data_IF_623381070683
#
_entry.id   IF_623381070683
#
_cell.length_a   1.000
_cell.length_b   1.000
_cell.length_c   1.000
_cell.angle_alpha   90.00
_cell.angle_beta   90.00
_cell.angle_gamma   90.00
#
_symmetry.space_group_name_H-M   'P 1'
#
loop_
_entity.id
_entity.type
_entity.pdbx_description
1 polymer ?
#
# COMPACT_ATOMS: atom_id res chain seq x y z
N UNK A 1 5.76 3.81 -12.27
CA UNK A 1 4.50 3.38 -11.77
C UNK A 1 5.02 1.83 -12.72
N UNK A 2 6.21 0.78 -12.36
CA UNK A 2 7.00 0.51 -13.19
C UNK A 2 6.17 -0.98 -13.25
N UNK A 3 5.88 -1.70 -12.05
CA UNK A 3 5.65 -3.13 -11.53
C UNK A 3 4.60 -3.50 -12.67
N UNK A 4 3.74 -3.05 -12.28
CA UNK A 4 2.14 -3.68 -13.37
C UNK A 4 2.47 -3.00 -14.76
N UNK A 5 3.13 -2.42 -14.86
CA UNK A 5 3.69 -1.98 -16.53
C UNK A 5 4.44 -2.33 -17.28
N UNK A 6 4.97 -3.50 -16.58
CA UNK A 6 6.60 -4.19 -17.47
C UNK A 6 5.68 -5.42 -17.44
N UNK A 7 4.88 -6.10 -16.78
CA UNK A 7 3.73 -7.40 -16.68
C UNK A 7 2.87 -6.82 -17.80
N UNK A 8 2.22 -6.05 -18.00
CA UNK A 8 1.30 -5.41 -18.72
C UNK A 8 2.61 -5.47 -20.33
N UNK A 9 3.26 -4.94 -20.29
CA UNK A 9 4.01 -5.06 -21.66
C UNK A 9 4.76 -6.58 -22.07
N UNK A 10 5.18 -7.44 -21.36
CA UNK A 10 5.43 -8.46 -21.25
C UNK A 10 4.50 -9.42 -21.76
N UNK A 11 3.35 -9.15 -21.23
CA UNK A 11 1.72 -9.75 -22.21
C UNK A 11 1.61 -9.35 -23.31
N UNK A 12 1.88 -8.03 -23.74
CA UNK A 12 1.46 -7.36 -24.82
C UNK A 12 2.40 -8.05 -26.01
N UNK A 13 3.97 -8.14 -25.68
CA UNK A 13 4.91 -8.68 -26.41
C UNK A 13 4.76 -10.29 -26.44
N UNK A 14 3.70 -11.22 -25.76
CA UNK A 14 3.67 -12.23 -26.24
C UNK A 14 4.83 -13.48 -25.22
N UNK A 15 6.16 -12.51 -24.71
CA UNK A 15 7.03 -13.15 -24.04
C UNK A 15 6.48 -14.19 -23.05
N UNK A 16 5.47 -13.79 -22.34
CA UNK A 16 4.77 -14.92 -20.82
C UNK A 16 4.55 -15.98 -21.79
N UNK A 17 4.33 -16.04 -23.07
CA UNK A 17 4.02 -17.64 -23.46
C UNK A 17 5.15 -18.69 -23.25
N UNK A 18 6.57 -18.12 -23.21
CA UNK A 18 7.84 -18.94 -23.23
C UNK A 18 8.67 -18.33 -22.08
N UNK A 19 7.81 -18.16 -21.04
CA UNK A 19 8.52 -17.77 -19.70
C UNK A 19 7.49 -18.20 -18.43
N UNK A 20 7.64 -18.65 -17.87
CA UNK A 20 7.18 -18.92 -16.47
C UNK A 20 7.21 -18.38 -15.43
N UNK A 21 6.18 -17.50 -14.85
CA UNK A 21 6.47 -16.85 -13.83
C UNK A 21 6.03 -17.47 -12.58
N UNK A 22 6.51 -17.61 -11.43
CA UNK A 22 6.30 -18.40 -10.33
C UNK A 22 6.21 -16.93 -9.34
N UNK A 23 4.88 -17.38 -8.74
CA UNK A 23 5.04 -16.47 -7.38
C UNK A 23 5.90 -17.18 -6.00
N UNK A 24 6.05 -15.39 -5.59
CA UNK A 24 7.06 -15.28 -4.66
C UNK A 24 5.95 -15.48 -3.35
N UNK A 25 6.90 -16.44 -2.54
CA UNK A 25 5.76 -16.88 -1.12
C UNK A 25 5.88 -16.27 0.07
N UNK A 26 6.39 -14.91 -0.22
CA UNK A 26 5.71 -13.52 0.80
C UNK A 26 6.66 -12.26 0.14
N UNK A 27 6.86 -10.96 1.10
CA UNK A 27 7.75 -9.65 1.38
C UNK A 27 7.61 -9.91 2.84
N UNK A 28 8.89 -9.59 2.59
CA UNK A 28 9.69 -9.26 4.29
C UNK A 28 10.02 -7.96 4.34
N UNK A 29 9.81 -7.43 5.43
CA UNK A 29 10.68 -6.09 5.83
C UNK A 29 11.08 -6.06 7.42
N UNK A 30 12.80 -5.30 7.44
CA UNK A 30 13.57 -5.32 8.32
C UNK A 30 13.04 -4.27 9.32
N UNK A 31 12.18 -4.49 10.78
CA UNK A 31 12.39 -3.41 11.57
C UNK A 31 12.83 -3.87 12.88
N UNK A 32 13.47 -3.11 14.01
CA UNK A 32 13.76 -3.05 14.80
C UNK A 32 14.72 -4.33 15.31
N UNK A 33 15.74 -4.48 14.39
CA UNK A 33 16.45 -5.60 14.39
C UNK A 33 15.96 -6.94 13.86
N UNK A 34 14.88 -7.23 13.55
CA UNK A 34 14.04 -8.37 12.86
C UNK A 34 13.80 -8.86 11.75
N UNK A 35 13.58 -9.67 10.64
CA UNK A 35 12.63 -9.57 9.53
C UNK A 35 11.21 -9.99 10.13
N UNK A 36 10.60 -9.22 9.32
CA UNK A 36 9.18 -9.84 9.30
C UNK A 36 8.22 -9.81 8.31
N UNK A 37 7.43 -10.61 8.36
CA UNK A 37 6.46 -10.90 7.46
C UNK A 37 5.63 -9.77 6.83
N UNK A 38 5.72 -9.28 5.46
CA UNK A 38 4.80 -8.40 5.53
C UNK A 38 3.05 -9.03 5.08
N UNK A 39 2.06 -8.41 5.77
CA UNK A 39 0.90 -9.15 5.97
C UNK A 39 -0.01 -8.82 4.54
N UNK A 40 -0.27 -10.44 4.08
CA UNK A 40 -0.98 -10.25 2.76
C UNK A 40 -2.60 -10.68 3.29
N UNK A 41 -2.90 -10.63 4.44
CA UNK A 41 -4.48 -10.74 4.66
C UNK A 41 -4.72 -10.36 6.15
N UNK A 42 -5.88 -10.25 6.52
CA UNK A 42 -6.62 -9.81 7.83
C UNK A 42 -6.28 -10.62 9.26
N UNK A 43 -6.25 -11.97 9.10
CA UNK A 43 -5.83 -12.59 9.99
C UNK A 43 -4.26 -12.10 9.97
N UNK A 44 -3.25 -12.20 9.02
CA UNK A 44 -1.47 -11.93 9.21
C UNK A 44 -1.61 -10.65 10.12
N UNK A 45 -2.34 -9.83 9.60
CA UNK A 45 -2.00 -8.42 10.07
C UNK A 45 -2.24 -8.29 11.70
N UNK A 46 -3.75 -9.42 12.34
CA UNK A 46 -3.74 -9.85 13.49
C UNK A 46 -2.58 -10.20 14.08
N UNK A 47 -1.60 -11.14 13.51
CA UNK A 47 -1.13 -11.94 14.14
C UNK A 47 0.81 -11.24 13.85
N UNK A 48 0.86 -10.11 12.83
CA UNK A 48 1.99 -9.22 12.67
C UNK A 48 2.24 -8.92 13.63
N UNK A 49 3.87 -9.09 14.24
CA UNK A 49 4.26 -8.52 15.34
C UNK A 49 4.87 -7.05 14.33
N UNK A 50 4.95 -6.36 13.53
CA UNK A 50 5.13 -5.82 12.72
C UNK A 50 4.72 -4.30 13.08
N UNK A 51 3.77 -4.29 14.11
CA UNK A 51 2.96 -3.03 14.09
C UNK A 51 2.48 -2.98 15.48
N UNK A 52 2.42 -2.40 16.75
CA UNK A 52 1.80 -2.43 17.80
C UNK A 52 0.15 -2.67 17.90
N UNK A 53 -0.62 -2.88 18.98
CA UNK A 53 -1.80 -3.36 18.56
C UNK A 53 -2.48 -1.76 18.67
N UNK A 54 -2.25 -0.61 18.86
CA UNK A 54 -2.70 0.51 18.65
C UNK A 54 -2.76 1.06 17.21
N UNK A 55 -1.45 0.42 16.79
CA UNK A 55 -1.08 1.11 15.43
C UNK A 55 -2.05 0.11 14.03
N UNK A 56 -2.15 -1.48 14.56
CA UNK A 56 -3.25 -2.06 13.66
C UNK A 56 -4.32 -1.73 13.70
N UNK A 57 -4.97 -1.25 15.14
CA UNK A 57 -6.17 -0.77 14.95
C UNK A 57 -6.34 0.30 14.31
N UNK A 58 -5.36 1.42 13.95
CA UNK A 58 -5.41 2.54 12.91
C UNK A 58 -5.57 2.22 11.42
N UNK A 59 -4.44 1.38 11.44
CA UNK A 59 -4.33 0.70 9.87
C UNK A 59 -5.38 0.01 9.44
N UNK A 60 -6.30 -0.65 10.08
CA UNK A 60 -7.54 -1.26 10.29
C UNK A 60 -8.50 -0.24 9.48
N UNK A 61 -8.41 1.33 9.66
CA UNK A 61 -9.40 2.39 9.72
C UNK A 61 -8.86 2.66 8.23
N UNK A 62 -7.66 2.35 7.93
CA UNK A 62 -7.44 3.42 6.83
C UNK A 62 -7.59 2.44 6.01
N UNK A 63 -7.14 0.63 5.55
CA UNK A 63 -6.75 0.09 4.91
C UNK A 63 -8.64 0.08 4.26
N UNK A 64 -9.87 -0.44 4.67
CA UNK A 64 -10.65 -0.40 3.90
C UNK A 64 -11.10 1.32 3.22
N UNK A 65 -10.85 2.24 3.77
CA UNK A 65 -10.87 3.85 2.92
C UNK A 65 -10.59 3.50 1.68
N UNK A 66 -9.02 3.12 1.91
CA UNK A 66 -8.06 2.70 0.33
C UNK A 66 -8.36 1.69 -0.24
N UNK A 67 -9.15 1.00 -0.19
CA UNK A 67 -9.39 -0.32 -1.20
C UNK A 67 -10.74 0.17 -1.74
N UNK A 68 -11.96 1.18 -0.70
CA UNK A 68 -13.09 1.75 -1.44
C UNK A 68 -12.60 2.48 -2.08
N UNK A 69 -11.95 3.41 -2.22
CA UNK A 69 -11.96 4.46 -2.87
C UNK A 69 -11.67 5.02 -4.47
N UNK A 70 -12.49 5.24 -5.02
CA UNK A 70 -12.90 4.91 -6.53
C UNK A 70 -12.90 6.63 -7.17
N UNK A 71 -11.92 7.02 -8.11
CA UNK A 71 -11.18 8.17 -8.80
C UNK A 71 -12.54 8.78 -9.27
N UNK A 72 -13.33 8.25 -9.57
CA UNK A 72 -14.65 8.81 -10.12
C UNK A 72 -15.92 9.14 -9.24
N UNK A 73 -15.52 8.64 -8.29
CA UNK A 73 -16.80 8.82 -6.94
C UNK A 73 -16.48 9.45 -5.83
N UNK A 74 -17.19 10.27 -5.78
CA UNK A 74 -16.72 11.42 -4.55
C UNK A 74 -17.36 11.11 -2.99
N UNK A 75 -18.19 10.23 -3.20
CA UNK A 75 -18.78 9.44 -2.33
C UNK A 75 -18.19 8.62 -1.42
N UNK A 76 -16.74 8.00 -1.86
CA UNK A 76 -15.74 7.62 -1.18
C UNK A 76 -14.28 7.81 -1.30
N UNK A 77 -14.58 9.48 -1.49
CA UNK A 77 -13.79 10.65 -0.98
C UNK A 77 -13.52 10.89 0.69
N UNK A 78 -14.81 10.84 1.42
CA UNK A 78 -14.87 10.94 3.00
C UNK A 78 -14.68 12.59 3.05
N UNK A 79 -15.38 13.38 2.37
CA UNK A 79 -15.10 14.85 2.22
C UNK A 79 -13.41 15.46 1.71
N UNK A 80 -12.80 14.82 1.30
CA UNK A 80 -11.05 15.18 0.82
C UNK A 80 -10.50 15.21 -0.57
N UNK A 81 -9.97 16.13 -0.32
CA UNK A 81 -9.92 15.89 -2.45
C UNK A 81 -8.71 15.17 -2.62
N UNK A 82 -8.62 14.35 -3.30
CA UNK A 82 -7.19 13.19 -3.21
C UNK A 82 -6.18 14.14 -4.75
N UNK A 83 -6.53 14.89 -5.20
CA UNK A 83 -5.75 15.75 -6.08
C UNK A 83 -4.73 16.64 -5.36
N UNK A 84 -5.31 17.49 -4.55
CA UNK A 84 -4.76 18.67 -3.62
C UNK A 84 -4.19 18.14 -1.85
N UNK A 85 -5.16 17.32 -1.28
CA UNK A 85 -4.69 16.81 0.04
C UNK A 85 -3.73 15.80 -0.38
N UNK A 86 -2.12 16.13 1.19
CA UNK A 86 -1.27 15.70 0.80
C UNK A 86 -1.47 14.56 1.08
N UNK A 87 -0.96 13.19 1.31
CA UNK A 87 -0.12 11.96 1.74
C UNK A 87 -0.24 12.34 3.58
N UNK A 88 0.76 13.37 3.68
CA UNK A 88 0.55 13.43 5.28
C UNK A 88 -0.74 13.84 5.88
N UNK A 89 -1.35 14.49 5.44
CA UNK A 89 -2.99 14.71 5.86
C UNK A 89 -3.96 13.65 5.97
N UNK A 90 -3.61 13.02 4.66
CA UNK A 90 -4.53 11.58 5.05
C UNK A 90 -4.24 10.98 5.87
N UNK A 91 -2.74 10.63 5.96
CA UNK A 91 -2.20 9.61 7.71
C UNK A 91 -2.86 10.75 8.86
N UNK A 92 -3.20 11.56 8.57
CA UNK A 92 -3.51 12.37 9.58
C UNK A 92 -4.66 12.25 10.52
N UNK A 93 -5.40 12.64 9.49
CA UNK A 93 -7.16 12.03 9.65
C UNK A 93 -7.74 10.45 9.97
N UNK A 94 -6.47 9.69 9.35
CA UNK A 94 -6.87 8.32 10.28
C UNK A 94 -5.44 8.04 11.30
N UNK A 95 -5.25 9.11 11.76
CA UNK A 95 -4.68 9.20 13.54
C UNK A 95 -3.01 8.35 13.48
N UNK A 96 -2.34 8.30 12.05
CA UNK A 96 -1.60 7.39 12.03
C UNK A 96 -0.17 8.44 12.22
N UNK A 97 0.75 7.86 13.14
CA UNK A 97 1.53 8.37 13.66
C UNK A 97 3.04 8.58 13.03
N UNK A 98 3.79 9.44 12.68
CA UNK A 98 5.10 9.64 11.52
C UNK A 98 6.05 8.31 11.60
N UNK A 99 6.03 7.49 13.12
CA UNK A 99 6.38 6.17 13.36
C UNK A 99 5.47 5.74 12.67
N UNK A 100 4.66 5.22 11.93
CA UNK A 100 3.71 4.60 11.38
C UNK A 100 3.03 4.58 10.12
N UNK A 101 3.82 5.92 9.50
CA UNK A 101 3.32 6.22 8.20
C UNK A 101 4.38 5.78 6.82
N UNK A 102 5.43 5.24 7.56
CA UNK A 102 6.73 4.60 6.98
C UNK A 102 6.74 3.48 6.57
N UNK A 103 5.09 2.60 7.12
CA UNK A 103 5.16 1.59 7.00
C UNK A 103 3.97 1.19 5.41
N UNK A 104 3.22 2.04 5.25
CA UNK A 104 2.38 2.16 4.42
C UNK A 104 2.71 2.68 3.04
N UNK A 105 4.07 3.58 3.11
CA UNK A 105 5.10 4.62 2.06
C UNK A 105 5.64 3.54 1.63
N UNK A 106 6.82 3.04 2.39
CA UNK A 106 7.86 2.52 2.00
C UNK A 106 7.74 0.89 1.52
N UNK A 107 7.00 -0.04 2.62
CA UNK A 107 6.87 -1.35 2.46
C UNK A 107 5.25 -1.76 1.15
N UNK A 108 4.67 -0.78 1.31
CA UNK A 108 3.34 -1.23 0.66
C UNK A 108 2.89 -0.34 -0.51
N UNK A 109 3.78 0.97 -0.75
CA UNK A 109 3.62 1.65 -1.92
C UNK A 109 4.80 1.79 -2.61
N UNK A 110 5.81 1.20 -2.07
CA UNK A 110 7.30 1.04 -2.47
C UNK A 110 8.07 2.57 -2.59
N UNK A 111 7.44 3.54 -2.33
CA UNK A 111 8.68 4.41 -2.48
C UNK A 111 9.48 4.23 -1.58
N UNK A 112 10.71 5.13 -1.86
CA UNK A 112 12.30 4.77 -1.41
C UNK A 112 12.84 6.47 -0.49
N UNK A 113 11.80 7.55 -0.69
CA UNK A 113 11.76 8.75 0.29
C UNK A 113 10.70 9.13 0.74
N UNK A 114 10.48 9.73 1.71
CA UNK A 114 9.20 10.65 2.36
C UNK A 114 9.21 11.62 1.54
N UNK A 115 9.28 11.77 0.51
CA UNK A 115 9.09 13.04 -0.69
C UNK A 115 7.39 12.58 -0.84
N UNK A 116 7.01 11.31 -0.84
CA UNK A 116 5.63 11.25 -1.29
C UNK A 116 4.43 12.03 0.42
N UNK A 117 5.24 12.28 1.29
CA UNK A 117 4.20 12.47 2.28
C UNK A 117 3.30 13.75 1.76
N UNK A 118 4.44 14.95 0.93
CA UNK A 118 4.49 16.00 0.67
C UNK A 118 3.75 16.06 -0.54
N UNK A 119 3.14 15.24 -1.00
CA UNK A 119 2.65 14.97 -2.53
C UNK A 119 0.90 14.81 -2.34
N UNK A 120 0.23 15.03 -3.09
CA UNK A 120 -0.94 14.73 -3.42
C UNK A 120 -1.34 13.11 -3.15
N UNK A 121 -2.37 12.83 -2.67
CA UNK A 121 -2.28 11.36 -1.90
C UNK A 121 -2.69 10.39 -3.18
N UNK A 122 -3.48 11.08 -4.03
CA UNK A 122 -3.95 10.07 -4.86
C UNK A 122 -2.84 9.16 -5.65
N UNK A 123 -1.59 9.36 -5.90
CA UNK A 123 -0.70 8.60 -6.58
C UNK A 123 -0.60 7.34 -5.54
N UNK A 124 -0.86 8.00 -4.14
CA UNK A 124 0.16 6.93 -2.66
C UNK A 124 -1.14 5.62 -3.11
N UNK A 125 -2.46 6.28 -2.57
CA UNK A 125 -3.52 5.44 -2.94
C UNK A 125 -3.77 4.51 -3.97
N UNK A 126 -3.27 4.99 -5.21
CA UNK A 126 -3.36 3.79 -7.03
C UNK A 126 -2.30 2.79 -6.41
N UNK A 127 -1.19 3.29 -5.64
CA UNK A 127 0.28 2.15 -5.44
C UNK A 127 -0.52 1.27 -4.46
N UNK A 128 -0.83 1.81 -3.06
CA UNK A 128 -1.88 0.93 -2.14
C UNK A 128 -2.69 -0.13 -2.66
N UNK A 129 -3.79 0.63 -3.20
CA UNK A 129 -4.57 -0.31 -4.41
C UNK A 129 -3.98 -1.71 -4.79
N UNK A 130 -3.33 -1.28 -5.89
CA UNK A 130 -2.62 -2.01 -6.47
C UNK A 130 -1.68 -3.06 -5.55
N UNK A 131 -0.80 -2.57 -5.05
CA UNK A 131 -0.27 -3.55 -3.73
C UNK A 131 -1.03 -4.72 -2.89
N UNK A 132 -2.34 -4.11 -3.14
CA UNK A 132 -3.60 -5.16 -2.24
C UNK A 132 -4.06 -5.71 -2.96
N UNK A 133 -4.52 -5.69 -4.54
CA UNK A 133 -4.52 -6.68 -5.38
C UNK A 133 -4.14 -7.50 -5.78
N UNK A 134 -2.13 -7.22 -5.74
CA UNK A 134 -1.34 -8.36 -6.12
C UNK A 134 -1.28 -9.55 -4.64
N UNK A 135 -1.41 -9.15 -3.41
CA UNK A 135 -1.53 -9.91 -2.44
C UNK A 135 -2.89 -10.95 -2.21
N UNK A 136 -3.99 -10.27 -3.03
CA UNK A 136 -5.25 -11.08 -2.88
C UNK A 136 -5.15 -12.15 -4.01
N UNK A 137 -4.17 -11.91 -4.76
CA UNK A 137 -4.64 -12.99 -6.00
C UNK A 137 -3.43 -14.23 -5.20
#
# INVERSE_FOLDING_TARGET
MYGSQLVKMLVYTYVTRHRDCKVLEGSYVYRAGKVHKVPSTEAEALASDLMGLFDKHRFRKLLPFILNFEEGDLQTHQDMDPNRTSMRELFHHFDLRPDIMEFPGHVLALYRSDDYLDQPCIQTIRRLKLYSEFMAR
#
